data_IF_896455651899
#
_entry.id   IF_896455651899
#
_cell.length_a   1.000
_cell.length_b   1.000
_cell.length_c   1.000
_cell.angle_alpha   90.00
_cell.angle_beta   90.00
_cell.angle_gamma   90.00
#
_symmetry.space_group_name_H-M   'P 1'
#
loop_
_entity.id
_entity.type
_entity.pdbx_description
1 polymer ?
#
# COMPACT_ATOMS: atom_id res chain seq x y z
N UNK A 1 4.40 -21.96 23.71
CA UNK A 1 4.07 -20.42 23.82
C UNK A 1 4.65 -19.87 25.00
N UNK A 2 5.17 -18.87 24.60
CA UNK A 2 5.08 -17.71 25.15
C UNK A 2 4.33 -16.65 25.59
N UNK A 3 3.83 -16.05 26.77
CA UNK A 3 2.95 -15.47 26.83
C UNK A 3 3.86 -13.84 26.85
N UNK A 4 2.83 -12.86 26.02
CA UNK A 4 3.50 -11.87 25.99
C UNK A 4 4.16 -10.84 27.20
N UNK A 5 2.75 -10.79 27.83
CA UNK A 5 2.66 -10.18 29.06
C UNK A 5 3.77 -10.32 30.07
N UNK A 6 4.07 -11.56 30.38
CA UNK A 6 5.05 -12.15 30.94
C UNK A 6 6.67 -11.26 30.80
N UNK A 7 6.70 -10.79 29.47
CA UNK A 7 8.00 -10.88 28.57
C UNK A 7 8.72 -9.61 29.74
N UNK A 8 9.94 -9.33 29.72
CA UNK A 8 10.76 -8.23 30.49
C UNK A 8 10.90 -7.00 28.92
N UNK A 9 11.48 -6.07 29.24
CA UNK A 9 11.20 -5.20 28.54
C UNK A 9 12.62 -5.42 27.42
N UNK A 10 13.41 -5.65 27.99
CA UNK A 10 14.56 -6.73 26.87
C UNK A 10 14.80 -7.68 25.88
N UNK A 11 12.91 -8.49 26.43
CA UNK A 11 12.68 -9.44 25.09
C UNK A 11 11.38 -8.80 24.14
N UNK A 12 10.57 -7.92 25.21
CA UNK A 12 9.75 -7.11 23.95
C UNK A 12 10.48 -6.58 22.86
N UNK A 13 11.68 -5.80 23.38
CA UNK A 13 12.54 -5.61 22.41
C UNK A 13 12.80 -6.70 21.42
N UNK A 14 13.14 -7.67 21.68
CA UNK A 14 14.09 -8.66 21.04
C UNK A 14 12.47 -9.04 20.12
N UNK A 15 11.72 -9.60 20.40
CA UNK A 15 10.22 -9.98 19.81
C UNK A 15 9.65 -8.74 18.97
N UNK A 16 9.75 -7.57 19.16
CA UNK A 16 9.61 -6.40 18.38
C UNK A 16 10.21 -6.12 17.01
N UNK A 17 11.58 -6.73 17.26
CA UNK A 17 12.53 -6.68 16.29
C UNK A 17 12.45 -7.63 15.01
N UNK A 18 11.57 -9.25 15.46
CA UNK A 18 11.14 -10.49 14.39
C UNK A 18 9.60 -9.74 13.91
N UNK A 19 9.05 -8.69 14.42
CA UNK A 19 7.66 -8.25 14.09
C UNK A 19 7.84 -7.15 12.97
N UNK A 20 7.79 -7.06 12.06
CA UNK A 20 7.53 -5.89 10.95
C UNK A 20 6.30 -5.77 10.83
N UNK A 21 6.06 -4.28 10.73
CA UNK A 21 4.43 -3.47 10.80
C UNK A 21 4.70 -2.67 8.80
N UNK A 22 2.97 -2.87 8.59
CA UNK A 22 3.13 -2.00 7.87
C UNK A 22 1.70 -1.09 7.45
N UNK A 23 1.50 -0.26 8.00
CA UNK A 23 0.10 0.53 8.38
C UNK A 23 -0.53 1.24 7.07
N UNK A 24 -1.78 1.49 7.22
CA UNK A 24 -2.49 2.09 6.26
C UNK A 24 -1.78 3.06 5.73
N UNK A 25 -1.52 4.24 6.32
CA UNK A 25 -1.22 5.76 6.25
C UNK A 25 0.54 5.77 5.92
N UNK A 26 1.17 4.85 5.79
CA UNK A 26 2.57 4.39 5.34
C UNK A 26 3.33 5.02 6.76
N UNK A 27 3.01 5.86 7.11
CA UNK A 27 3.76 5.88 8.47
C UNK A 27 5.17 6.24 8.26
N UNK A 28 5.27 7.29 7.50
CA UNK A 28 6.93 7.66 7.19
C UNK A 28 7.28 9.19 7.06
N UNK A 29 8.15 9.53 7.81
CA UNK A 29 8.18 10.70 8.15
C UNK A 29 9.11 11.37 6.46
N UNK A 30 7.98 12.41 6.40
CA UNK A 30 8.07 12.90 4.71
C UNK A 30 9.09 13.82 4.58
N UNK A 31 9.43 14.52 5.41
CA UNK A 31 10.46 15.55 5.25
C UNK A 31 12.01 14.77 4.97
N UNK A 32 12.20 13.22 5.33
CA UNK A 32 13.34 12.63 5.12
C UNK A 32 13.26 11.92 3.85
N UNK A 33 14.89 11.20 3.36
CA UNK A 33 14.70 10.64 2.07
C UNK A 33 14.05 9.16 2.41
N UNK A 34 13.64 8.44 1.03
CA UNK A 34 13.48 7.15 1.16
C UNK A 34 14.57 6.44 1.94
N UNK A 35 15.44 6.07 1.84
CA UNK A 35 16.76 5.58 2.28
C UNK A 35 16.90 5.87 3.80
N UNK A 36 16.93 6.74 3.98
CA UNK A 36 16.56 7.13 5.60
C UNK A 36 15.47 6.31 6.58
N UNK A 37 13.60 6.55 6.12
CA UNK A 37 12.52 5.90 6.19
C UNK A 37 13.09 4.58 6.07
N UNK A 38 13.75 3.84 5.26
CA UNK A 38 13.83 2.65 5.28
C UNK A 38 14.91 2.40 6.58
N UNK A 39 16.06 3.00 7.03
CA UNK A 39 16.82 2.88 7.90
C UNK A 39 15.78 2.66 8.82
N UNK A 40 15.10 3.47 9.86
CA UNK A 40 14.13 3.26 10.44
C UNK A 40 14.27 2.23 11.34
N UNK A 41 14.14 0.87 9.85
CA UNK A 41 13.57 -0.46 10.16
C UNK A 41 14.54 -1.31 11.21
N UNK A 42 16.01 -0.68 11.26
CA UNK A 42 17.37 -0.67 11.99
C UNK A 42 17.47 -0.20 13.42
N UNK A 43 16.57 0.83 13.70
CA UNK A 43 16.81 1.48 14.72
C UNK A 43 16.89 0.22 15.92
N UNK A 44 16.21 -0.73 15.61
CA UNK A 44 16.05 -1.72 17.35
C UNK A 44 17.43 -2.17 17.27
N UNK A 45 18.72 -2.09 16.06
CA UNK A 45 19.56 -3.58 16.31
C UNK A 45 20.60 -2.00 16.74
N UNK A 46 20.82 -0.29 16.60
CA UNK A 46 21.06 0.24 17.06
C UNK A 46 21.36 0.41 18.53
N UNK A 47 22.69 0.87 19.03
CA UNK A 47 22.65 1.56 20.82
C UNK A 47 21.39 3.04 20.88
N UNK A 48 20.83 3.21 21.81
CA UNK A 48 19.89 3.93 22.04
C UNK A 48 21.05 5.40 21.40
N UNK A 49 22.16 5.90 21.60
CA UNK A 49 22.47 6.98 21.34
C UNK A 49 23.16 7.17 19.94
N UNK A 50 23.62 6.28 19.16
CA UNK A 50 23.07 6.02 17.60
C UNK A 50 21.98 6.39 17.07
N UNK A 51 21.02 5.49 17.29
CA UNK A 51 19.59 5.96 17.35
C UNK A 51 19.21 7.28 17.22
N UNK A 52 19.60 7.92 18.35
CA UNK A 52 19.03 9.10 18.22
C UNK A 52 19.73 10.07 17.36
N UNK A 53 21.10 9.98 16.93
CA UNK A 53 21.72 10.86 16.33
C UNK A 53 21.55 10.48 14.96
N UNK A 54 20.96 9.19 14.62
CA UNK A 54 20.52 8.85 13.27
C UNK A 54 21.93 8.57 12.12
N UNK A 55 22.54 7.80 13.35
CA UNK A 55 23.83 6.70 12.79
C UNK A 55 23.56 5.63 12.36
N UNK A 56 24.08 4.96 11.22
CA UNK A 56 23.82 3.80 10.77
C UNK A 56 25.26 3.43 10.04
N UNK A 57 25.49 2.19 10.31
CA UNK A 57 26.43 1.22 9.91
C UNK A 57 26.41 1.03 8.72
N UNK A 58 28.13 0.84 8.15
CA UNK A 58 27.64 0.94 6.31
C UNK A 58 26.89 -0.78 6.01
N UNK A 59 26.76 -1.73 6.48
CA UNK A 59 25.90 -2.96 6.67
C UNK A 59 24.11 -2.65 6.99
N UNK A 60 24.06 -1.53 7.91
CA UNK A 60 22.63 -1.39 8.05
C UNK A 60 22.16 -0.43 6.75
N UNK A 61 22.94 0.32 6.22
CA UNK A 61 22.75 1.44 4.43
C UNK A 61 22.96 0.18 3.72
N UNK A 62 23.39 -1.12 3.75
CA UNK A 62 23.53 -2.36 2.65
C UNK A 62 22.08 -2.63 2.62
N UNK A 63 21.82 -3.30 4.23
CA UNK A 63 20.05 -3.71 4.01
C UNK A 63 19.16 -3.12 3.22
N UNK A 64 19.28 -1.80 3.86
CA UNK A 64 18.30 -0.83 3.15
C UNK A 64 18.22 -0.15 1.96
N UNK A 65 19.45 0.03 1.26
CA UNK A 65 19.54 0.01 -0.21
C UNK A 65 19.36 -1.07 -1.09
N UNK A 66 19.07 -2.62 -0.56
CA UNK A 66 18.93 -3.45 -1.20
C UNK A 66 17.42 -3.65 -1.55
N UNK A 67 16.73 -3.60 -0.08
CA UNK A 67 15.22 -3.64 0.23
C UNK A 67 14.60 -2.24 -0.89
N UNK A 68 14.93 -1.08 -1.45
CA UNK A 68 14.64 -0.46 -1.91
C UNK A 68 14.88 -1.13 -3.36
N UNK A 69 15.77 -1.72 -3.26
CA UNK A 69 16.45 -1.96 -5.06
C UNK A 69 15.07 -3.48 -4.97
N UNK A 70 14.83 -3.83 -4.38
CA UNK A 70 13.28 -5.28 -4.29
C UNK A 70 12.02 -4.84 -4.26
N UNK A 71 11.83 -3.20 -3.58
CA UNK A 71 10.84 -2.75 -4.20
C UNK A 71 10.84 -1.47 -5.13
N UNK A 72 11.76 -2.22 -6.15
CA UNK A 72 12.17 -1.30 -7.64
C UNK A 72 12.02 0.52 -7.06
N UNK A 73 12.76 0.53 -6.07
CA UNK A 73 13.29 2.04 -5.81
C UNK A 73 14.23 2.45 -5.75
N UNK A 74 15.32 2.23 -5.77
CA UNK A 74 16.20 2.18 -5.49
C UNK A 74 16.76 3.68 -5.98
N UNK A 75 16.61 3.72 -7.35
CA UNK A 75 16.58 5.66 -7.70
C UNK A 75 16.07 6.60 -7.32
N UNK A 76 14.94 6.21 -6.17
CA UNK A 76 14.27 7.11 -5.35
C UNK A 76 14.64 6.85 -4.36
N UNK A 77 16.12 6.28 -3.89
CA UNK A 77 16.50 6.36 -2.33
C UNK A 77 16.77 7.66 -1.83
N UNK A 78 17.32 9.00 -2.41
CA UNK A 78 17.75 9.87 -1.61
C UNK A 78 16.35 11.07 -2.06
N UNK A 79 15.16 10.63 -2.35
CA UNK A 79 14.10 11.21 -2.62
C UNK A 79 13.56 11.56 -1.28
N UNK A 80 12.90 12.87 -1.06
CA UNK A 80 11.89 12.62 -0.12
C UNK A 80 10.44 12.18 0.37
N UNK A 81 10.26 11.79 1.30
CA UNK A 81 9.23 10.84 1.24
C UNK A 81 7.72 11.56 0.62
N UNK A 82 7.50 13.14 1.17
CA UNK A 82 6.43 13.80 0.42
C UNK A 82 6.81 14.26 -1.43
N UNK A 83 7.69 14.22 -1.89
CA UNK A 83 7.77 13.61 -3.21
C UNK A 83 7.45 12.38 -4.00
N UNK A 84 7.21 11.36 -2.96
CA UNK A 84 6.88 10.33 -3.58
C UNK A 84 4.92 10.07 -3.81
N UNK A 85 5.06 9.12 -5.04
CA UNK A 85 3.60 8.75 -5.08
C UNK A 85 3.06 7.99 -3.91
N UNK A 86 1.69 7.45 -3.84
CA UNK A 86 1.30 6.57 -2.93
C UNK A 86 1.34 5.64 -3.07
N UNK A 87 2.04 4.81 -4.18
CA UNK A 87 2.03 3.61 -3.99
C UNK A 87 3.60 3.97 -3.73
N UNK A 88 4.71 4.33 -4.09
CA UNK A 88 5.95 4.49 -4.24
C UNK A 88 6.17 4.79 -2.51
N UNK A 89 5.07 6.13 -1.62
CA UNK A 89 5.28 5.90 -0.03
C UNK A 89 5.12 4.30 0.73
N UNK A 90 3.66 3.66 -0.33
CA UNK A 90 3.75 1.62 0.37
C UNK A 90 4.74 1.12 0.05
N UNK A 91 5.54 1.26 -1.15
CA UNK A 91 6.67 0.26 -0.93
C UNK A 91 7.84 1.11 -0.78
N UNK A 92 7.99 1.65 0.07
CA UNK A 92 9.04 2.37 0.88
C UNK A 92 8.69 1.68 1.87
N UNK A 93 7.24 2.10 3.15
CA UNK A 93 7.30 0.84 4.08
C UNK A 93 7.18 -0.65 3.95
N UNK A 94 7.55 -1.08 2.81
CA UNK A 94 7.65 -2.51 2.54
C UNK A 94 8.99 -2.30 3.07
N UNK A 95 9.84 -1.68 2.34
CA UNK A 95 11.33 -1.77 2.42
C UNK A 95 11.50 -2.01 3.82
N UNK A 96 11.11 -0.65 4.58
CA UNK A 96 11.05 -0.75 5.93
C UNK A 96 11.07 -1.76 6.78
N UNK A 97 10.01 -2.41 6.85
CA UNK A 97 9.55 -3.33 7.97
C UNK A 97 10.37 -4.64 6.89
N UNK A 98 10.97 -4.79 5.99
CA UNK A 98 11.70 -5.81 5.20
C UNK A 98 13.43 -5.86 5.71
N UNK A 99 13.57 -4.24 6.01
CA UNK A 99 15.11 -3.67 6.83
C UNK A 99 14.97 -4.66 7.99
N UNK A 100 13.88 -4.34 8.82
CA UNK A 100 13.90 -5.12 9.82
C UNK A 100 14.37 -6.68 10.20
N UNK A 101 14.40 -7.49 8.99
CA UNK A 101 14.27 -8.89 8.78
C UNK A 101 13.76 -10.11 9.42
N UNK A 102 12.42 -9.71 9.71
CA UNK A 102 11.03 -9.92 10.69
C UNK A 102 10.96 -11.26 10.32
N UNK A 103 10.34 -11.93 11.02
CA UNK A 103 9.88 -13.29 10.80
C UNK A 103 8.70 -13.57 10.92
N UNK A 104 7.64 -12.67 11.02
CA UNK A 104 6.65 -11.71 10.59
C UNK A 104 6.42 -10.79 10.31
N UNK A 105 5.28 -10.10 9.16
CA UNK A 105 4.58 -9.16 8.90
C UNK A 105 3.98 -9.03 9.23
N UNK A 106 2.99 -7.71 9.66
CA UNK A 106 1.73 -7.34 10.15
C UNK A 106 1.51 -6.31 9.25
N UNK A 107 0.36 -6.21 8.36
CA UNK A 107 0.07 -5.23 7.11
C UNK A 107 -1.64 -5.06 7.72
N UNK A 108 -1.92 -3.69 7.51
CA UNK A 108 -3.41 -3.31 8.15
C UNK A 108 -3.57 -2.86 6.68
N UNK A 109 -4.47 -2.84 6.09
CA UNK A 109 -4.85 -2.07 4.74
C UNK A 109 -4.01 -1.56 4.08
N UNK A 110 -3.11 -2.55 3.71
CA UNK A 110 -1.45 -1.77 3.03
C UNK A 110 -1.83 -1.16 1.79
N UNK A 111 -3.21 -1.25 1.27
CA UNK A 111 -3.45 -0.81 -0.25
C UNK A 111 -4.82 0.25 -0.39
N UNK A 112 -5.60 0.44 0.58
CA UNK A 112 -6.96 1.11 0.83
C UNK A 112 -7.03 2.34 0.20
N UNK A 113 -5.74 2.92 0.37
CA UNK A 113 -5.74 4.17 -0.28
C UNK A 113 -5.42 4.20 -2.04
N UNK A 114 -5.35 3.41 -1.83
CA UNK A 114 -4.35 3.37 -3.78
C UNK A 114 -5.45 2.97 -4.63
N UNK A 115 -5.69 3.62 -5.93
CA UNK A 115 -6.33 2.50 -7.12
C UNK A 115 -6.23 1.45 -7.57
N UNK A 116 -7.16 0.71 -8.17
CA UNK A 116 -7.29 -0.84 -8.02
C UNK A 116 -5.82 -1.38 -8.22
N UNK A 117 -5.11 -0.87 -9.69
CA UNK A 117 -4.01 -0.90 -10.51
C UNK A 117 -2.50 -1.17 -9.70
N UNK A 118 -2.61 0.39 -9.19
CA UNK A 118 -0.91 0.64 -8.07
C UNK A 118 -1.61 -0.45 -6.52
N UNK A 119 -2.97 -0.98 -6.15
CA UNK A 119 -3.35 -1.74 -5.00
C UNK A 119 -2.79 -3.22 -5.39
N UNK A 120 -2.96 -3.87 -7.01
CA UNK A 120 -2.49 -5.01 -7.52
C UNK A 120 -0.53 -4.76 -7.64
N UNK A 121 -0.50 -3.78 -7.85
CA UNK A 121 1.20 -3.58 -8.02
C UNK A 121 2.56 -3.84 -6.74
N UNK A 122 1.68 -2.99 -5.59
CA UNK A 122 2.07 -2.87 -4.43
C UNK A 122 1.74 -4.40 -3.31
N UNK A 123 0.87 -5.30 -4.21
CA UNK A 123 0.48 -6.12 -3.26
C UNK A 123 1.25 -7.14 -4.09
N UNK A 124 1.44 -7.02 -5.16
CA UNK A 124 2.19 -8.00 -5.86
C UNK A 124 3.34 -8.46 -5.53
N UNK A 125 4.49 -6.98 -4.90
CA UNK A 125 5.66 -6.66 -4.65
C UNK A 125 5.87 -7.07 -3.47
N UNK A 126 4.96 -6.63 -2.13
CA UNK A 126 4.51 -7.59 -0.69
C UNK A 126 4.81 -9.07 -0.56
N UNK A 127 3.74 -9.40 -1.51
CA UNK A 127 3.85 -10.87 -1.67
C UNK A 127 5.58 -11.84 -2.33
N UNK A 128 5.43 -11.07 -3.30
CA UNK A 128 6.98 -11.86 -3.65
C UNK A 128 8.05 -11.68 -2.91
N UNK A 129 8.46 -10.51 -2.00
CA UNK A 129 8.99 -10.24 -1.42
C UNK A 129 9.29 -10.41 0.37
N UNK A 130 8.04 -11.20 0.52
CA UNK A 130 7.74 -12.27 1.73
C UNK A 130 7.77 -13.11 1.21
N UNK A 131 7.90 -13.87 0.13
CA UNK A 131 8.17 -15.74 0.01
C UNK A 131 9.49 -15.68 -0.59
N UNK A 132 10.19 -14.61 -0.90
CA UNK A 132 11.80 -14.53 -1.18
C UNK A 132 12.21 -15.07 -0.03
N UNK A 133 11.93 -14.61 1.13
CA UNK A 133 12.71 -14.28 2.64
C UNK A 133 11.79 -15.17 3.47
N UNK A 134 10.82 -16.20 3.41
CA UNK A 134 9.96 -17.06 4.04
C UNK A 134 9.61 -16.25 5.05
N UNK A 135 8.59 -14.86 4.95
CA UNK A 135 8.25 -14.29 5.69
C UNK A 135 7.30 -14.74 5.49
N UNK A 136 6.18 -15.08 7.13
CA UNK A 136 4.53 -14.97 7.22
C UNK A 136 4.14 -13.45 7.42
N UNK A 137 3.36 -13.71 6.96
CA UNK A 137 2.49 -12.34 6.36
C UNK A 137 1.17 -12.20 6.61
N UNK A 138 0.75 -11.90 7.63
CA UNK A 138 -0.71 -11.58 7.94
C UNK A 138 -1.30 -10.20 7.66
N UNK A 139 -2.28 -10.34 6.72
CA UNK A 139 -2.80 -8.87 6.13
C UNK A 139 -3.98 -8.85 6.48
N UNK A 140 -4.60 -7.89 7.28
CA UNK A 140 -5.77 -6.90 7.14
C UNK A 140 -6.37 -6.48 5.81
N UNK A 141 -7.67 -6.89 5.13
CA UNK A 141 -7.67 -6.30 3.77
C UNK A 141 -9.37 -6.65 3.67
N UNK A 142 -10.22 -5.29 3.19
CA UNK A 142 -11.68 -5.24 2.67
C UNK A 142 -11.44 -5.87 1.30
N UNK A 143 -10.59 -5.58 0.47
CA UNK A 143 -10.66 -5.75 -1.04
C UNK A 143 -10.48 -7.26 -1.34
N UNK A 144 -11.53 -7.85 -1.31
CA UNK A 144 -11.56 -9.88 -1.99
C UNK A 144 -11.28 -9.94 -2.81
N UNK A 145 -11.17 -9.63 -3.97
CA UNK A 145 -9.91 -9.89 -5.08
C UNK A 145 -9.28 -10.09 -5.04
N UNK A 146 -8.45 -8.74 -3.99
CA UNK A 146 -7.05 -8.93 -3.75
C UNK A 146 -6.97 -9.84 -2.98
N UNK A 147 -7.75 -10.13 -1.77
CA UNK A 147 -7.34 -11.14 -1.02
C UNK A 147 -7.50 -12.76 -1.42
N UNK A 148 -7.99 -13.23 -2.70
CA UNK A 148 -8.13 -14.25 -3.56
C UNK A 148 -6.85 -14.40 -4.18
N UNK A 149 -6.55 -13.14 -4.93
CA UNK A 149 -5.21 -13.04 -5.36
C UNK A 149 -4.05 -13.49 -5.29
N UNK A 150 -3.71 -12.80 -4.05
CA UNK A 150 -2.15 -13.20 -3.25
C UNK A 150 -2.71 -13.73 -2.13
N UNK A 151 -3.54 -14.67 -1.13
CA UNK A 151 -3.25 -15.39 0.08
C UNK A 151 -3.09 -16.46 -0.51
N UNK A 152 -2.18 -17.24 0.31
CA UNK A 152 -2.38 -18.80 0.49
C UNK A 152 -3.32 -19.33 1.32
N UNK A 153 -4.18 -18.64 2.42
CA UNK A 153 -5.54 -18.96 3.08
C UNK A 153 -6.23 -17.66 3.49
N UNK A 154 -7.17 -17.99 3.62
CA UNK A 154 -8.31 -16.29 3.88
C UNK A 154 -8.64 -16.74 5.25
N UNK A 155 -8.77 -16.08 6.44
CA UNK A 155 -9.94 -15.83 7.78
C UNK A 155 -10.44 -14.85 7.33
N UNK A 156 -11.99 -15.10 7.58
CA UNK A 156 -13.21 -14.95 7.39
C UNK A 156 -13.68 -14.19 8.90
N UNK A 157 -13.82 -12.81 9.25
CA UNK A 157 -14.00 -12.67 10.54
C UNK A 157 -15.58 -12.16 10.66
N UNK A 158 -16.06 -12.27 11.34
CA UNK A 158 -17.75 -11.21 11.59
C UNK A 158 -18.06 -11.32 13.18
N UNK A 159 -18.37 -10.46 13.90
CA UNK A 159 -19.05 -10.23 14.92
C UNK A 159 -17.95 -10.41 16.49
N UNK A 160 -16.64 -10.74 15.84
CA UNK A 160 -15.18 -11.00 16.15
C UNK A 160 -15.26 -12.27 16.51
N UNK A 161 -15.91 -13.27 15.60
CA UNK A 161 -15.73 -15.02 15.68
C UNK A 161 -15.44 -15.15 14.17
N UNK A 162 -14.19 -16.20 14.15
CA UNK A 162 -13.80 -16.72 12.36
C UNK A 162 -15.44 -17.35 12.09
N UNK A 163 -15.39 -17.15 11.11
CA UNK A 163 -16.81 -17.78 10.36
C UNK A 163 -16.36 -18.30 8.90
N UNK A 164 -14.89 -17.82 8.67
CA UNK A 164 -14.47 -18.80 7.82
C UNK A 164 -12.37 -18.87 7.73
N UNK A 165 -11.94 -20.58 7.35
CA UNK A 165 -10.71 -20.45 7.38
C UNK A 165 -10.49 -21.46 6.69
N UNK A 166 -9.90 -21.10 5.32
CA UNK A 166 -9.62 -21.64 4.37
C UNK A 166 -8.90 -21.18 2.98
N UNK A 167 -9.25 -21.83 1.97
CA UNK A 167 -8.19 -21.56 0.59
C UNK A 167 -8.96 -20.64 -0.22
N UNK A 168 -8.48 -19.55 -0.69
CA UNK A 168 -9.11 -18.61 -1.77
C UNK A 168 -10.23 -19.18 -2.33
N UNK A 169 -10.25 -20.34 -3.16
CA UNK A 169 -10.86 -21.08 -4.04
C UNK A 169 -12.46 -21.53 -2.92
N UNK A 170 -11.99 -21.46 -2.03
CA UNK A 170 -13.32 -22.50 -0.98
C UNK A 170 -14.37 -21.32 -0.58
N UNK A 171 -13.64 -19.74 -0.79
CA UNK A 171 -14.70 -18.56 -0.43
C UNK A 171 -15.10 -18.06 -1.36
N UNK A 172 -17.10 -19.08 -1.10
CA UNK A 172 -17.88 -19.33 -1.82
C UNK A 172 -19.18 -17.93 -1.23
N UNK A 173 -19.77 -17.22 -2.18
CA UNK A 173 -20.74 -15.77 -2.54
C UNK A 173 -21.47 -16.15 -1.11
N UNK A 174 -21.72 -17.20 -0.69
CA UNK A 174 -22.37 -17.20 0.58
C UNK A 174 -21.70 -17.51 1.86
N UNK A 175 -20.73 -17.27 1.79
CA UNK A 175 -19.29 -17.13 2.73
C UNK A 175 -19.18 -15.63 3.47
N UNK A 176 -19.09 -15.18 1.55
CA UNK A 176 -19.04 -13.59 1.50
C UNK A 176 -20.33 -13.15 2.54
N UNK A 177 -21.12 -13.37 1.70
CA UNK A 177 -22.06 -13.17 2.80
C UNK A 177 -22.53 -12.87 4.34
N UNK A 178 -22.18 -14.24 4.87
CA UNK A 178 -22.12 -14.24 6.13
C UNK A 178 -20.81 -13.37 6.81
N UNK A 179 -19.97 -13.00 5.66
CA UNK A 179 -18.44 -12.18 6.91
C UNK A 179 -19.35 -10.65 6.67
N UNK A 180 -19.72 -10.01 5.56
CA UNK A 180 -19.79 -8.67 5.64
C UNK A 180 -21.87 -8.52 5.94
N UNK A 181 -22.59 -9.43 6.23
CA UNK A 181 -24.34 -9.22 6.68
C UNK A 181 -24.48 -8.83 7.81
N UNK A 182 -23.24 -9.26 8.74
CA UNK A 182 -23.37 -9.19 10.02
C UNK A 182 -22.09 -7.87 10.21
N UNK A 183 -22.01 -6.86 9.27
CA UNK A 183 -21.76 -5.48 9.64
C UNK A 183 -22.34 -4.40 9.09
N UNK A 184 -23.82 -4.63 8.72
CA UNK A 184 -24.55 -4.30 8.00
C UNK A 184 -25.76 -4.30 9.15
N UNK A 185 -26.01 -4.11 10.71
CA UNK A 185 -26.85 -3.68 10.97
C UNK A 185 -28.10 -2.71 10.91
N UNK A 186 -28.17 -2.47 9.38
CA UNK A 186 -29.44 -2.11 8.38
C UNK A 186 -28.78 -0.87 7.24
N UNK A 187 -28.31 -2.14 6.52
CA UNK A 187 -27.85 -1.76 5.20
C UNK A 187 -28.69 -2.80 4.02
N UNK A 188 -29.16 -2.29 3.20
CA UNK A 188 -30.22 -2.98 2.07
C UNK A 188 -28.91 -3.69 1.12
N UNK A 189 -28.91 -4.52 0.77
CA UNK A 189 -28.18 -5.75 0.21
C UNK A 189 -27.91 -5.06 -1.13
N UNK A 190 -26.60 -4.69 -1.50
CA UNK A 190 -25.82 -4.49 -3.14
C UNK A 190 -25.88 -5.70 -3.91
N UNK A 191 -27.46 -5.56 -4.13
CA UNK A 191 -27.65 -6.62 -5.78
C UNK A 191 -26.93 -5.66 -6.70
N UNK A 192 -25.54 -6.98 -7.20
CA UNK A 192 -24.95 -6.51 -8.14
C UNK A 192 -25.30 -6.77 -9.23
N UNK A 193 -26.79 -6.19 -9.80
CA UNK A 193 -27.58 -6.42 -10.67
C UNK A 193 -28.12 -4.72 -11.20
N UNK A 194 -27.30 -4.11 -11.36
CA UNK A 194 -27.76 -2.33 -12.53
C UNK A 194 -26.71 -2.49 -13.51
N UNK A 195 -26.16 -3.19 -13.99
CA UNK A 195 -24.86 -2.59 -15.19
C UNK A 195 -25.59 -3.70 -16.51
N UNK A 196 -27.01 -4.09 -16.97
CA UNK A 196 -27.53 -4.25 -18.25
C UNK A 196 -29.15 -4.17 -18.30
N UNK A 197 -29.25 -2.74 -18.40
CA UNK A 197 -30.74 -2.84 -19.15
C UNK A 197 -31.33 -1.24 -19.03
N UNK A 198 -30.66 -0.38 -19.74
CA UNK A 198 -30.93 0.48 -20.40
C UNK A 198 -31.17 0.18 -22.31
N UNK A 199 -32.38 -0.34 -22.37
CA UNK A 199 -32.37 -0.39 -23.99
C UNK A 199 -33.20 1.42 -23.95
N UNK A 200 -32.67 1.51 -25.09
CA UNK A 200 -32.28 2.90 -26.07
C UNK A 200 -34.36 2.66 -26.57
N UNK A 201 -35.26 3.43 -26.21
CA UNK A 201 -36.14 3.59 -27.24
C UNK A 201 -35.71 5.19 -27.51
N UNK A 202 -36.20 6.12 -28.68
CA UNK A 202 -35.63 6.91 -29.23
C UNK A 202 -37.19 8.14 -29.26
N UNK A 203 -37.16 8.91 -28.32
CA UNK A 203 -37.70 9.95 -28.07
C UNK A 203 -37.13 11.15 -29.65
N UNK A 204 -38.05 11.76 -30.39
CA UNK A 204 -37.99 12.58 -31.69
C UNK A 204 -38.19 13.76 -30.70
N UNK A 205 -37.81 14.70 -31.12
CA UNK A 205 -37.27 16.22 -31.07
C UNK A 205 -38.50 17.14 -31.18
N UNK A 206 -38.40 17.92 -29.91
CA UNK A 206 -39.47 19.43 -30.62
C UNK A 206 -38.39 20.83 -30.22
N UNK A 207 -38.19 21.53 -30.58
CA UNK A 207 -37.48 22.52 -30.78
C UNK A 207 -38.14 23.93 -29.83
N UNK A 208 -37.83 24.50 -29.48
CA UNK A 208 -37.40 25.98 -29.22
C UNK A 208 -36.54 26.63 -28.70
N UNK A 209 -35.94 27.28 -29.62
CA UNK A 209 -35.21 28.40 -29.52
C UNK A 209 -34.81 29.05 -28.37
N UNK A 210 -33.61 29.00 -27.81
CA UNK A 210 -32.71 30.17 -27.44
C UNK A 210 -31.47 30.76 -27.54
N UNK A 211 -30.75 31.85 -27.74
CA UNK A 211 -29.45 32.10 -28.56
C UNK A 211 -28.04 31.88 -27.36
N UNK A 212 -27.06 31.70 -28.04
CA UNK A 212 -25.50 31.54 -27.23
C UNK A 212 -25.12 32.83 -26.82
N UNK A 213 -23.99 32.91 -26.12
CA UNK A 213 -23.16 33.30 -26.94
C UNK A 213 -21.84 32.47 -26.53
N UNK A 214 -20.85 32.27 -27.85
CA UNK A 214 -19.85 31.49 -27.76
C UNK A 214 -18.56 31.69 -26.57
N UNK A 215 -17.86 31.25 -26.83
CA UNK A 215 -16.30 30.86 -25.78
C UNK A 215 -15.26 31.65 -26.66
N UNK A 216 -14.51 32.80 -26.58
CA UNK A 216 -13.48 33.04 -27.07
C UNK A 216 -12.51 31.98 -27.22
N UNK A 217 -11.22 31.65 -28.40
CA UNK A 217 -10.26 31.55 -28.78
C UNK A 217 -9.32 32.45 -28.62
N UNK A 218 -7.97 32.61 -27.57
CA UNK A 218 -6.86 32.98 -28.18
C UNK A 218 -5.99 31.75 -28.64
N UNK A 219 -5.68 32.10 -30.07
CA UNK A 219 -4.80 31.24 -30.41
C UNK A 219 -3.42 32.29 -30.51
N UNK A 220 -2.07 32.18 -29.93
CA UNK A 220 -1.00 32.49 -30.53
C UNK A 220 0.20 31.71 -30.17
N UNK A 221 1.00 31.02 -30.38
CA UNK A 221 2.36 31.36 -31.68
C UNK A 221 3.27 32.38 -31.06
N UNK A 222 4.20 31.70 -30.50
CA UNK A 222 5.08 32.31 -31.79
C UNK A 222 6.78 30.99 -31.06
N UNK A 223 6.95 30.45 -31.96
CA UNK A 223 8.53 29.99 -32.40
C UNK A 223 9.39 31.21 -32.21
N UNK A 224 10.46 30.43 -32.04
CA UNK A 224 11.97 31.53 -32.48
C UNK A 224 12.54 31.57 -31.34
N UNK A 225 13.79 31.42 -30.17
CA UNK A 225 15.19 31.91 -31.31
C UNK A 225 16.41 30.77 -31.17
N UNK A 226 16.63 29.79 -31.95
CA UNK A 226 18.23 29.39 -32.14
C UNK A 226 18.94 30.14 -31.66
N UNK A 227 20.35 29.99 -31.12
CA UNK A 227 21.62 29.94 -31.61
C UNK A 227 22.40 31.64 -31.17
N UNK A 228 22.78 31.05 -29.87
CA UNK A 228 24.71 31.87 -30.22
C UNK A 228 25.30 31.20 -29.12
N UNK A 229 26.11 30.08 -29.08
CA UNK A 229 28.10 30.17 -29.56
C UNK A 229 28.41 31.03 -28.26
N UNK A 230 29.07 30.36 -27.16
CA UNK A 230 30.68 29.79 -27.77
C UNK A 230 31.68 30.28 -26.79
N UNK A 231 32.29 29.52 -26.49
CA UNK A 231 34.04 30.53 -25.71
C UNK A 231 34.00 31.21 -25.02
N UNK A 232 34.66 30.86 -23.15
CA UNK A 232 35.34 31.50 -22.82
C UNK A 232 35.69 29.96 -21.71
#
# INVERSE_FOLDING_TARGET
GIEINTLSESERIQLRRKIGFIWQEYNLIDRLPAITNVLTGRLGYNNSWQSALGIFNTAHRRIALHNLERVNLLHRARHRADKLSGGEKQRVAIARAMSQQPTVVLADEPVASLDPELATQVMSVLARVAREDGVLTLINIHQVELAKAFADRLIGIANGTVVFDGKPNELTPTILDQIYRFDTGNAKPHTSETLMSETLTPETPTASSQAMPHPTVIHDMNESVLAKQGAR
#
